data_IF_588468771999
#
_entry.id   IF_588468771999
#
_cell.length_a   1.000
_cell.length_b   1.000
_cell.length_c   1.000
_cell.angle_alpha   90.00
_cell.angle_beta   90.00
_cell.angle_gamma   90.00
#
_symmetry.space_group_name_H-M   'P 1'
#
loop_
_entity.id
_entity.type
_entity.pdbx_description
1 polymer ?
#
# COMPACT_ATOMS: atom_id res chain seq x y z
N UNK A 1 0.10 -16.33 6.70
CA UNK A 1 1.30 -17.07 5.86
C UNK A 1 1.45 -18.18 5.93
N UNK A 2 2.44 -18.39 6.90
CA UNK A 2 2.85 -19.78 7.02
C UNK A 2 1.83 -20.22 7.73
N UNK A 3 0.72 -20.42 7.87
CA UNK A 3 -0.47 -20.79 8.25
C UNK A 3 -1.05 -21.88 6.66
N UNK A 4 -0.24 -21.25 5.59
CA UNK A 4 -0.43 -21.71 4.95
C UNK A 4 0.70 -22.58 3.99
N UNK A 5 1.99 -22.78 4.99
CA UNK A 5 3.04 -23.36 4.24
C UNK A 5 3.40 -21.95 3.38
N UNK A 6 3.63 -21.18 3.32
CA UNK A 6 4.62 -20.28 2.70
C UNK A 6 5.56 -20.56 2.92
N UNK A 7 6.86 -19.98 1.89
CA UNK A 7 8.42 -19.63 2.17
C UNK A 7 8.26 -18.12 2.60
N UNK A 8 8.63 -18.20 4.10
CA UNK A 8 9.35 -16.90 4.49
C UNK A 8 10.66 -16.22 4.88
N UNK A 9 11.36 -17.18 4.09
CA UNK A 9 13.02 -16.73 4.44
C UNK A 9 12.83 -15.94 3.73
N UNK A 10 12.62 -15.31 2.44
CA UNK A 10 12.89 -13.89 1.97
C UNK A 10 12.41 -12.89 2.28
N UNK A 11 11.44 -12.71 3.02
CA UNK A 11 10.63 -11.80 3.86
C UNK A 11 11.00 -11.31 5.09
N UNK A 12 11.77 -12.55 5.71
CA UNK A 12 12.32 -12.26 7.01
C UNK A 12 13.51 -11.77 7.16
N UNK A 13 14.37 -12.23 6.01
CA UNK A 13 15.73 -11.75 5.94
C UNK A 13 15.87 -10.00 4.90
N UNK A 14 14.82 -9.91 4.33
CA UNK A 14 14.22 -8.52 4.37
C UNK A 14 13.99 -7.64 5.39
N UNK A 15 12.96 -7.91 6.40
CA UNK A 15 12.65 -7.63 7.87
C UNK A 15 13.88 -7.24 8.72
N UNK A 16 14.40 -8.24 9.07
CA UNK A 16 16.06 -8.30 9.76
C UNK A 16 16.77 -7.45 9.12
N UNK A 17 16.92 -7.45 8.08
CA UNK A 17 18.00 -6.19 7.60
C UNK A 17 17.47 -4.93 7.24
N UNK A 18 16.11 -4.60 7.43
CA UNK A 18 15.59 -3.47 7.27
C UNK A 18 15.28 -2.95 9.48
N UNK A 19 15.76 -4.00 9.89
CA UNK A 19 15.53 -3.41 11.34
C UNK A 19 17.06 -2.97 11.79
N UNK A 20 18.37 -3.78 11.44
CA UNK A 20 20.11 -3.92 11.23
C UNK A 20 19.73 -2.56 11.06
N UNK A 21 19.90 -2.25 9.59
CA UNK A 21 20.64 -1.29 8.56
C UNK A 21 19.57 -0.48 7.99
N UNK A 22 18.07 -0.21 8.06
CA UNK A 22 17.59 0.38 7.65
C UNK A 22 17.22 0.11 6.65
N UNK A 23 16.18 0.97 5.68
CA UNK A 23 15.43 0.81 4.49
C UNK A 23 16.27 0.75 3.71
N UNK A 24 16.76 1.55 3.63
CA UNK A 24 18.00 1.72 2.19
C UNK A 24 18.67 0.55 1.88
N UNK A 25 19.31 -0.01 2.92
CA UNK A 25 19.86 -1.37 2.45
C UNK A 25 18.84 -2.09 2.76
N UNK A 26 18.10 -2.55 3.16
CA UNK A 26 17.09 -3.59 3.13
C UNK A 26 16.72 -4.03 1.42
N UNK A 27 15.97 -2.15 1.10
CA UNK A 27 15.64 -2.31 -0.72
C UNK A 27 16.84 -2.53 -1.38
N UNK A 28 18.24 -2.56 -1.25
CA UNK A 28 18.90 -2.90 -2.28
C UNK A 28 19.65 -4.02 -2.19
N UNK A 29 19.00 -5.38 -1.41
CA UNK A 29 18.97 -6.53 -1.58
C UNK A 29 18.49 -7.39 -2.39
N UNK A 30 18.88 -8.12 -3.37
CA UNK A 30 18.74 -8.82 -5.11
C UNK A 30 17.56 -9.48 -4.42
N UNK A 31 17.06 -10.20 -3.21
CA UNK A 31 15.53 -10.70 -3.09
C UNK A 31 14.74 -10.18 -3.43
N UNK A 32 14.43 -8.66 -3.28
CA UNK A 32 13.33 -7.92 -3.49
C UNK A 32 13.01 -7.93 -4.95
N UNK A 33 11.67 -8.20 -5.20
CA UNK A 33 11.04 -7.81 -6.42
C UNK A 33 11.57 -6.32 -6.60
N UNK A 34 11.49 -5.81 -8.36
CA UNK A 34 12.13 -4.73 -8.62
C UNK A 34 10.79 -3.83 -8.55
N UNK A 35 10.01 -4.35 -8.86
CA UNK A 35 8.51 -3.91 -9.08
C UNK A 35 7.97 -3.34 -7.51
N UNK A 36 8.37 -4.20 -6.44
CA UNK A 36 7.67 -3.89 -5.24
C UNK A 36 8.99 -2.57 -4.45
N UNK A 37 10.38 -2.89 -5.21
CA UNK A 37 11.18 -1.70 -4.80
C UNK A 37 10.96 -0.40 -5.41
N UNK A 38 10.25 -0.21 -6.49
CA UNK A 38 9.99 0.98 -7.09
C UNK A 38 8.60 1.20 -6.35
N UNK A 39 7.65 0.62 -6.22
CA UNK A 39 6.34 1.23 -5.00
C UNK A 39 6.60 1.58 -3.60
N UNK A 40 7.90 0.67 -3.13
CA UNK A 40 8.56 1.36 -1.85
C UNK A 40 9.06 2.62 -1.49
N UNK A 41 9.99 2.94 -3.25
CA UNK A 41 10.59 4.24 -3.23
C UNK A 41 9.44 5.12 -3.55
N UNK A 42 8.74 5.38 -4.28
CA UNK A 42 7.67 5.89 -4.69
C UNK A 42 7.06 6.54 -3.35
N UNK A 43 6.85 5.75 -2.08
CA UNK A 43 6.22 6.05 -0.89
C UNK A 43 6.90 6.94 -0.25
N UNK A 44 7.97 5.99 0.33
CA UNK A 44 9.08 7.16 0.73
C UNK A 44 9.24 8.71 -0.17
N UNK A 45 9.82 8.48 -1.12
CA UNK A 45 9.78 9.81 -2.03
C UNK A 45 8.68 10.92 -1.70
N UNK A 46 7.79 10.66 -1.46
CA UNK A 46 6.32 11.35 -1.11
C UNK A 46 6.81 11.59 0.65
N UNK A 47 6.66 10.87 1.65
CA UNK A 47 6.81 11.10 3.31
C UNK A 47 8.66 12.17 3.16
N UNK A 48 9.78 11.67 2.40
CA UNK A 48 10.83 12.28 2.32
C UNK A 48 10.36 14.00 1.76
N UNK A 49 9.61 14.78 0.68
CA UNK A 49 9.01 15.63 1.02
C UNK A 49 8.77 16.18 1.82
N UNK A 50 8.33 15.43 3.16
CA UNK A 50 8.10 16.46 3.88
C UNK A 50 7.25 17.29 3.94
N UNK A 51 6.13 17.22 3.08
CA UNK A 51 4.93 18.16 2.47
C UNK A 51 3.70 17.88 2.97
N UNK A 52 2.97 17.97 4.02
CA UNK A 52 1.83 17.17 4.81
C UNK A 52 0.75 17.05 3.64
N UNK A 53 0.46 18.12 2.46
CA UNK A 53 -0.79 18.44 1.68
C UNK A 53 -0.41 16.84 0.96
N UNK A 54 0.82 16.72 0.24
CA UNK A 54 0.93 15.48 -0.74
C UNK A 54 1.33 14.05 0.06
N UNK A 55 2.00 13.97 1.45
CA UNK A 55 1.31 12.78 2.35
C UNK A 55 0.21 12.29 2.44
N UNK A 56 -0.97 13.39 3.09
CA UNK A 56 -2.00 13.27 3.11
C UNK A 56 -2.86 12.70 2.26
N UNK A 57 -2.53 13.25 0.63
CA UNK A 57 -2.91 12.86 -0.60
C UNK A 57 -2.87 11.11 -1.14
N UNK A 58 -1.10 10.89 -0.40
CA UNK A 58 -1.01 9.21 -1.04
C UNK A 58 -1.74 9.12 0.41
N UNK A 59 -1.63 9.23 1.22
CA UNK A 59 -2.56 8.25 2.21
C UNK A 59 -4.27 7.73 1.85
N UNK A 60 -4.66 9.00 1.84
CA UNK A 60 -5.99 9.45 1.87
C UNK A 60 -6.26 9.03 0.40
N UNK A 61 -6.23 8.84 -0.34
CA UNK A 61 -6.34 8.60 -1.94
C UNK A 61 -5.80 7.87 -2.60
N UNK A 62 -4.62 7.60 -1.93
CA UNK A 62 -3.80 6.57 -2.78
C UNK A 62 -4.28 5.26 -2.10
N UNK A 63 -4.50 4.97 -0.74
CA UNK A 63 -4.46 3.65 0.27
C UNK A 63 -5.53 3.53 0.32
N UNK A 64 -6.60 4.52 1.59
CA UNK A 64 -7.58 4.70 2.40
C UNK A 64 -8.34 4.50 1.55
N UNK A 65 -8.82 4.83 0.36
CA UNK A 65 -10.05 5.17 -0.62
C UNK A 65 -10.55 3.44 -1.29
N UNK A 66 -8.77 3.20 -1.54
CA UNK A 66 -8.74 2.09 -2.21
C UNK A 66 -8.79 -0.07 -1.45
N UNK A 67 -7.94 0.78 -0.73
CA UNK A 67 -7.84 -0.93 -0.01
C UNK A 67 -8.72 -1.76 0.73
N UNK A 68 -10.05 -1.20 0.90
CA UNK A 68 -11.28 -1.76 1.29
C UNK A 68 -11.64 -2.41 0.44
N UNK A 69 -11.98 -1.57 -1.22
CA UNK A 69 -12.85 -2.30 -2.31
C UNK A 69 -11.84 -3.55 -2.79
N UNK A 70 -10.63 -3.32 -2.76
CA UNK A 70 -9.67 -4.05 -3.42
C UNK A 70 -9.75 -5.38 -2.48
N UNK A 71 -9.57 -5.25 -1.19
CA UNK A 71 -9.67 -6.43 -0.19
C UNK A 71 -11.08 -7.27 -0.10
N UNK A 72 -11.85 -6.78 -0.62
CA UNK A 72 -13.27 -6.53 -0.60
C UNK A 72 -13.54 -8.17 -2.14
N UNK A 73 -13.07 -7.36 -3.40
CA UNK A 73 -13.30 -7.90 -4.38
C UNK A 73 -11.63 -9.31 -4.54
N UNK A 74 -10.77 -9.32 -3.52
CA UNK A 74 -10.00 -10.49 -2.60
C UNK A 74 -10.71 -11.74 -2.15
N UNK A 75 -11.13 -10.78 -1.30
CA UNK A 75 -11.81 -12.29 -0.20
C UNK A 75 -13.48 -12.76 -1.41
N UNK A 76 -13.75 -11.92 -2.08
CA UNK A 76 -14.94 -12.62 -2.87
C UNK A 76 -14.38 -13.51 -4.17
N UNK A 77 -12.83 -13.75 -4.48
CA UNK A 77 -12.69 -14.24 -5.69
C UNK A 77 -11.35 -15.47 -5.12
N UNK A 78 -10.71 -15.10 -4.18
CA UNK A 78 -10.00 -16.34 -3.46
C UNK A 78 -10.37 -17.62 -3.27
N UNK A 79 -9.59 -18.43 -3.39
CA UNK A 79 -10.01 -19.79 -3.17
C UNK A 79 -9.77 -20.37 -2.06
N UNK A 80 -8.86 -19.94 -1.12
CA UNK A 80 -8.66 -19.54 0.26
C UNK A 80 -9.24 -19.72 1.47
N UNK A 81 -9.79 -20.56 2.15
CA UNK A 81 -11.26 -20.71 2.93
C UNK A 81 -10.80 -19.99 3.96
N UNK A 82 -11.38 -19.51 5.09
CA UNK A 82 -11.27 -19.06 6.45
C UNK A 82 -11.01 -20.12 7.17
N UNK A 83 -11.19 -21.51 7.38
CA UNK A 83 -10.74 -22.38 7.97
C UNK A 83 -8.94 -22.36 7.46
N UNK A 84 -8.72 -22.36 6.04
CA UNK A 84 -7.17 -22.31 5.72
C UNK A 84 -6.45 -21.28 5.61
N UNK A 85 -6.74 -20.23 6.19
CA UNK A 85 -5.47 -18.89 6.28
C UNK A 85 -6.60 -17.63 7.44
N UNK A 86 -6.51 -18.23 8.93
CA UNK A 86 -7.97 -17.72 9.60
C UNK A 86 -6.84 -16.27 9.95
N UNK A 87 -5.84 -16.23 9.95
CA UNK A 87 -5.16 -14.68 10.40
C UNK A 87 -5.18 -13.72 8.90
N UNK A 88 -4.83 -14.28 7.65
CA UNK A 88 -5.42 -13.61 6.85
C UNK A 88 -6.66 -13.50 5.78
N UNK A 89 -7.34 -13.74 6.12
CA UNK A 89 -9.16 -13.95 6.35
C UNK A 89 -9.31 -12.49 7.07
N UNK A 90 -9.05 -13.33 8.73
CA UNK A 90 -9.11 -11.45 9.66
C UNK A 90 -8.45 -10.58 9.40
N UNK A 91 -6.99 -10.25 9.10
CA UNK A 91 -6.58 -9.23 8.47
C UNK A 91 -7.63 -8.22 7.27
N UNK A 92 -8.04 -9.20 5.87
CA UNK A 92 -8.83 -8.75 5.07
C UNK A 92 -9.83 -8.42 5.90
N UNK A 93 -10.75 -9.24 6.21
CA UNK A 93 -11.94 -8.94 6.93
C UNK A 93 -12.11 -7.54 7.93
N UNK A 94 -11.20 -7.04 8.12
CA UNK A 94 -10.63 -5.93 9.24
C UNK A 94 -10.75 -4.64 8.80
N UNK A 95 -10.16 -4.89 7.01
CA UNK A 95 -10.03 -3.68 6.45
C UNK A 95 -11.10 -3.26 5.39
N UNK A 96 -12.33 -4.66 5.41
CA UNK A 96 -13.08 -3.91 4.82
C UNK A 96 -14.50 -3.60 5.77
N UNK A 97 -14.56 -4.21 7.17
CA UNK A 97 -15.04 -3.44 7.95
C UNK A 97 -14.67 -2.12 8.68
N UNK A 98 -13.59 -1.77 8.55
CA UNK A 98 -13.08 -0.72 8.96
C UNK A 98 -14.12 1.01 8.15
N UNK A 99 -15.37 0.87 8.51
CA UNK A 99 -15.62 2.35 8.49
C UNK A 99 -15.20 2.79 7.38
N UNK A 100 -15.69 3.07 6.10
CA UNK A 100 -15.37 3.64 4.79
C UNK A 100 -15.99 5.20 4.67
N UNK A 101 -17.53 4.69 5.88
CA UNK A 101 -18.80 5.74 6.03
C UNK A 101 -17.81 6.68 6.94
N UNK A 102 -16.88 6.48 7.90
CA UNK A 102 -16.16 7.37 8.93
C UNK A 102 -14.58 8.07 7.99
N UNK A 103 -14.07 6.79 8.23
CA UNK A 103 -12.53 7.59 7.58
C UNK A 103 -12.37 7.93 6.56
N UNK A 104 -12.82 7.85 5.41
CA UNK A 104 -13.36 8.41 4.11
C UNK A 104 -13.02 9.78 4.15
N UNK A 105 -14.59 10.53 4.94
CA UNK A 105 -14.74 11.77 5.12
C UNK A 105 -13.89 12.34 5.62
N UNK A 106 -13.37 11.66 7.06
CA UNK A 106 -12.70 12.26 7.65
C UNK A 106 -10.98 12.45 7.07
N UNK A 107 -10.72 11.56 6.03
CA UNK A 107 -9.22 11.75 5.38
C UNK A 107 -9.49 12.78 4.37
N UNK A 108 -10.63 12.84 3.76
CA UNK A 108 -11.11 13.81 2.73
C UNK A 108 -11.08 15.40 3.79
N UNK A 109 -11.71 15.57 4.72
CA UNK A 109 -11.77 16.96 5.38
C UNK A 109 -10.50 16.86 6.01
N UNK A 110 -9.43 16.08 5.98
CA UNK A 110 -8.19 16.50 6.74
C UNK A 110 -7.04 16.98 5.53
N UNK A 111 -7.49 16.33 4.16
CA UNK A 111 -6.52 16.74 3.00
C UNK A 111 -7.20 18.12 2.75
N UNK A 112 -8.88 18.67 2.97
CA UNK A 112 -9.25 19.87 3.15
C UNK A 112 -8.49 21.09 3.51
N UNK A 113 -8.03 20.40 4.88
CA UNK A 113 -7.90 21.72 5.73
C UNK A 113 -6.31 21.90 5.54
N UNK A 114 -5.14 20.63 4.70
CA UNK A 114 -4.18 20.77 4.44
C UNK A 114 -3.85 21.63 2.95
N UNK A 115 -4.80 21.44 2.63
CA UNK A 115 -4.61 22.64 1.31
C UNK A 115 -5.44 24.57 1.83
N UNK A 116 -6.30 24.37 2.80
CA UNK A 116 -6.54 25.69 2.94
C UNK A 116 -6.79 26.91 2.05
N UNK A 117 -7.52 26.35 0.75
CA UNK A 117 -8.25 26.91 0.12
C UNK A 117 -6.68 27.48 -0.96
N UNK A 118 -5.58 26.67 -0.51
CA UNK A 118 -4.16 27.25 -1.44
C UNK A 118 -4.06 26.24 -2.92
N UNK A 119 -4.40 26.82 -4.01
CA UNK A 119 -4.69 26.22 -5.25
C UNK A 119 -3.20 25.68 -5.75
N UNK A 120 -2.33 25.66 -4.83
CA UNK A 120 -0.81 25.33 -5.22
C UNK A 120 -0.71 23.65 -4.94
N UNK A 121 -1.40 23.76 -3.62
CA UNK A 121 -1.19 23.09 -2.73
C UNK A 121 -2.26 22.02 -3.53
N UNK A 122 -3.69 22.26 -3.83
CA UNK A 122 -4.98 21.73 -4.16
C UNK A 122 -4.07 20.52 -5.74
N UNK A 123 -3.36 21.48 -6.89
CA UNK A 123 -2.48 20.57 -7.48
C UNK A 123 -1.88 19.82 -7.21
N UNK A 124 -0.81 20.09 -6.65
CA UNK A 124 -0.04 18.85 -5.75
C UNK A 124 -0.31 17.88 -4.97
N UNK A 125 -1.40 17.94 -4.37
CA UNK A 125 -2.48 16.75 -3.48
C UNK A 125 -2.83 15.95 -5.32
N UNK A 126 -3.65 16.88 -6.16
CA UNK A 126 -4.29 15.71 -7.14
C UNK A 126 -3.44 14.64 -7.81
N UNK A 127 -1.84 15.74 -8.33
CA UNK A 127 -0.79 14.75 -8.37
C UNK A 127 0.01 14.04 -7.62
N UNK A 128 0.38 14.39 -6.57
CA UNK A 128 0.35 13.07 -5.92
C UNK A 128 -0.61 12.03 -5.61
N UNK A 129 -1.72 12.14 -5.50
CA UNK A 129 -2.87 10.77 -5.12
C UNK A 129 -3.07 10.34 -7.38
N UNK A 130 -2.53 10.95 -7.97
CA UNK A 130 -2.69 10.30 -9.39
C UNK A 130 -1.41 9.28 -9.75
N UNK A 131 -0.06 9.71 -9.14
CA UNK A 131 0.97 9.25 -8.85
C UNK A 131 1.31 8.23 -8.03
N UNK A 132 0.23 8.48 -6.55
CA UNK A 132 0.35 7.20 -5.98
C UNK A 132 -0.58 5.69 -6.57
N UNK A 133 -1.57 6.24 -6.84
CA UNK A 133 -2.46 5.23 -7.94
C UNK A 133 -1.60 4.50 -9.51
N UNK A 134 -1.14 5.30 -10.05
CA UNK A 134 -0.01 4.59 -11.05
C UNK A 134 0.92 3.85 -10.38
N UNK A 135 1.50 4.04 -9.34
CA UNK A 135 2.54 3.25 -8.48
C UNK A 135 2.13 1.77 -8.08
N UNK A 136 0.79 2.21 -7.36
CA UNK A 136 -0.07 0.66 -7.12
C UNK A 136 -0.70 -0.18 -7.94
N UNK A 137 -0.72 0.65 -9.56
CA UNK A 137 -1.42 -0.49 -10.91
C UNK A 137 -0.30 -1.08 -11.11
N UNK A 138 1.12 -0.57 -11.17
CA UNK A 138 2.16 -0.88 -11.66
C UNK A 138 3.08 -1.86 -10.92
N UNK A 139 2.69 -1.59 -9.55
CA UNK A 139 2.62 -2.61 -8.43
C UNK A 139 1.85 -3.97 -8.87
N UNK A 140 0.98 -3.63 -9.16
CA UNK A 140 -0.09 -4.77 -9.30
C UNK A 140 -0.05 -5.44 -10.59
N UNK A 141 0.49 -4.94 -11.52
CA UNK A 141 0.73 -5.62 -12.60
C UNK A 141 1.89 -6.07 -12.90
N UNK A 142 3.07 -5.80 -12.50
CA UNK A 142 4.27 -6.65 -12.04
C UNK A 142 4.25 -7.68 -11.02
N UNK A 143 3.47 -7.53 -10.21
CA UNK A 143 2.78 -9.29 -8.88
C UNK A 143 1.95 -10.48 -10.34
N UNK A 144 1.36 -9.52 -11.13
CA UNK A 144 -0.01 -10.27 -12.06
C UNK A 144 1.47 -11.07 -13.12
N UNK A 145 2.48 -10.01 -13.59
CA UNK A 145 3.61 -11.04 -14.33
C UNK A 145 4.26 -11.74 -14.08
N UNK A 146 4.58 -11.83 -12.56
CA UNK A 146 5.76 -12.45 -12.01
C UNK A 146 4.94 -13.76 -11.86
N UNK A 147 3.54 -13.75 -11.54
CA UNK A 147 2.66 -15.25 -11.05
C UNK A 147 2.35 -15.62 -12.73
N UNK A 148 1.91 -15.03 -13.48
CA UNK A 148 1.41 -15.28 -14.42
C UNK A 148 1.97 -15.70 -15.97
N UNK A 149 3.90 -15.23 -15.95
CA UNK A 149 4.78 -15.66 -16.25
C UNK A 149 5.98 -16.74 -15.73
N UNK A 150 4.57 -17.40 -15.38
CA UNK A 150 5.40 -18.87 -14.77
C UNK A 150 5.05 -20.34 -15.53
#
# INVERSE_FOLDING_TARGET
>A
MSEIGADLGGINDFINCVAADGLARGLARREVPEVARRFMRSTFDVIESGEPHRIAAAFALGREDIVPGMFKALLAEMKITEADAPTFHYYLTRHTHLDEESHGPMALRMLSRLCDGDARREEETLATAAAALQARIDFWDGVNDAISGS
#
